data_IF_022484554017
#
_entry.id   IF_022484554017
#
_cell.length_a   1.000
_cell.length_b   1.000
_cell.length_c   1.000
_cell.angle_alpha   90.00
_cell.angle_beta   90.00
_cell.angle_gamma   90.00
#
_symmetry.space_group_name_H-M   'P 1'
#
loop_
_entity.id
_entity.type
_entity.pdbx_description
1 polymer ?
#
# COMPACT_ATOMS: atom_id res chain seq x y z
N UNK A 1 5.21 5.44 -10.29
CA UNK A 1 4.23 4.40 -9.94
C UNK A 1 2.81 4.40 -11.37
N UNK A 2 2.11 4.07 -11.47
CA UNK A 2 1.31 3.77 -12.39
C UNK A 2 0.07 4.29 -12.03
N UNK A 3 -0.76 5.78 -12.15
CA UNK A 3 -1.33 6.02 -11.47
C UNK A 3 -2.79 5.52 -12.15
N UNK A 4 -2.77 5.16 -13.78
CA UNK A 4 -3.97 4.86 -14.70
C UNK A 4 -3.28 3.50 -15.29
N UNK A 5 -4.59 2.65 -15.28
CA UNK A 5 -5.07 1.18 -15.90
C UNK A 5 -5.76 1.66 -17.04
N UNK A 6 -5.20 0.88 -17.95
CA UNK A 6 -6.70 0.72 -19.22
C UNK A 6 -6.60 -1.32 -19.61
N UNK A 7 -7.73 -1.52 -18.85
CA UNK A 7 -8.12 -2.93 -18.70
C UNK A 7 -8.59 -3.72 -20.08
N UNK A 8 -8.01 -3.97 -20.62
CA UNK A 8 -8.45 -4.95 -21.89
C UNK A 8 -8.76 -6.30 -22.26
N UNK A 9 -10.03 -6.80 -23.19
CA UNK A 9 -9.92 -8.15 -23.20
C UNK A 9 -8.68 -8.87 -24.00
N UNK A 10 -9.38 -10.14 -23.94
CA UNK A 10 -8.48 -10.83 -24.89
C UNK A 10 -7.99 -10.26 -26.01
N UNK A 11 -8.71 -9.70 -26.55
CA UNK A 11 -8.38 -9.40 -28.22
C UNK A 11 -8.09 -7.59 -27.59
N UNK A 12 -7.66 -7.06 -26.88
CA UNK A 12 -7.19 -6.03 -27.02
C UNK A 12 -7.81 -4.72 -27.06
N UNK A 13 -9.44 -5.03 -26.70
CA UNK A 13 -10.59 -3.98 -26.36
C UNK A 13 -10.32 -3.68 -25.16
N UNK A 14 -10.43 -2.38 -24.48
CA UNK A 14 -10.56 -1.53 -23.61
C UNK A 14 -11.76 -1.54 -22.69
N UNK A 15 -12.09 -2.15 -21.65
CA UNK A 15 -13.24 -2.54 -21.03
C UNK A 15 -13.40 -1.66 -20.03
N UNK A 16 -11.94 -1.16 -19.31
CA UNK A 16 -12.36 -0.06 -18.11
C UNK A 16 -11.12 0.81 -18.33
N UNK A 17 -11.11 1.91 -17.92
CA UNK A 17 -9.54 2.70 -17.83
C UNK A 17 -10.05 3.75 -16.72
N UNK A 18 -9.35 3.91 -15.62
CA UNK A 18 -8.59 5.33 -14.66
C UNK A 18 -7.48 4.21 -13.68
N UNK A 19 -7.84 5.29 -12.37
CA UNK A 19 -6.92 4.88 -11.52
C UNK A 19 -6.58 3.72 -11.29
N UNK A 20 -5.47 2.95 -11.04
CA UNK A 20 -5.25 1.49 -10.36
C UNK A 20 -4.83 1.65 -9.19
N UNK A 21 -5.17 0.76 -8.38
CA UNK A 21 -4.10 0.60 -6.88
C UNK A 21 -3.48 -1.25 -7.41
N UNK A 22 -1.77 -1.30 -7.00
CA UNK A 22 -1.75 -2.88 -7.25
C UNK A 22 -1.28 -3.20 -6.02
N UNK A 23 -2.26 -4.13 -6.23
CA UNK A 23 -1.45 -5.04 -4.33
C UNK A 23 -0.74 -6.05 -4.97
N UNK A 24 0.17 -6.58 -4.62
CA UNK A 24 1.37 -7.72 -5.01
C UNK A 24 0.14 -9.02 -4.02
N UNK A 25 0.26 -9.74 -4.41
CA UNK A 25 0.03 -11.50 -4.06
C UNK A 25 1.09 -11.48 -2.81
N UNK A 26 0.72 -11.96 -1.32
CA UNK A 26 2.50 -12.44 -1.09
C UNK A 26 2.05 -13.50 -0.44
N UNK A 27 3.11 -14.64 -0.26
CA UNK A 27 2.70 -16.23 0.59
C UNK A 27 2.95 -15.59 2.09
N UNK A 28 1.89 -16.30 2.99
CA UNK A 28 1.98 -16.03 4.04
C UNK A 28 2.86 -16.23 5.02
N UNK A 29 3.50 -17.55 4.52
CA UNK A 29 4.55 -18.67 4.99
C UNK A 29 5.80 -18.43 4.81
N UNK A 30 5.92 -17.32 4.07
CA UNK A 30 7.45 -17.07 3.43
C UNK A 30 8.00 -16.85 4.17
N UNK A 31 9.36 -16.89 4.54
CA UNK A 31 10.25 -15.61 4.72
C UNK A 31 11.44 -15.04 4.00
N UNK A 32 11.23 -13.95 4.89
CA UNK A 32 11.66 -12.49 4.45
C UNK A 32 12.94 -12.75 4.72
N UNK A 33 13.81 -11.50 3.86
CA UNK A 33 15.39 -11.63 4.72
C UNK A 33 15.13 -9.69 4.08
N UNK A 34 15.88 -9.00 5.35
CA UNK A 34 16.04 -7.86 4.59
C UNK A 34 17.69 -7.43 5.48
N UNK A 35 17.87 -6.45 4.52
CA UNK A 35 19.84 -6.23 5.60
C UNK A 35 19.43 -5.46 6.42
N UNK A 36 20.52 -5.33 7.75
CA UNK A 36 20.15 -4.92 8.81
C UNK A 36 20.67 -3.39 8.26
N UNK A 37 21.25 -3.00 7.50
CA UNK A 37 21.90 -1.76 6.99
C UNK A 37 20.70 -1.08 6.50
N UNK A 38 19.65 -0.62 6.80
CA UNK A 38 18.26 0.43 6.87
C UNK A 38 19.24 1.99 6.47
N UNK A 39 18.35 2.62 6.03
CA UNK A 39 18.32 4.33 6.29
C UNK A 39 17.49 4.34 6.77
N UNK A 40 17.14 5.91 6.88
CA UNK A 40 15.94 6.16 7.66
C UNK A 40 14.68 5.86 7.18
N UNK A 41 14.37 5.91 6.13
CA UNK A 41 13.09 5.40 4.64
C UNK A 41 13.23 4.02 5.49
N UNK A 42 13.88 3.09 5.19
CA UNK A 42 13.89 1.64 5.33
C UNK A 42 13.75 1.55 7.28
N UNK A 43 14.27 2.27 7.88
CA UNK A 43 14.16 1.83 9.39
C UNK A 43 12.67 2.88 9.87
N UNK A 44 11.93 3.54 9.16
CA UNK A 44 10.62 3.92 9.46
C UNK A 44 9.78 2.40 8.76
N UNK A 45 9.72 1.94 7.90
CA UNK A 45 9.18 1.45 6.97
C UNK A 45 9.18 -0.47 7.97
N UNK A 46 10.70 -0.41 8.35
CA UNK A 46 10.35 -1.53 9.59
C UNK A 46 10.21 -1.81 10.60
N UNK A 47 9.49 -0.38 11.46
CA UNK A 47 8.84 -0.29 12.26
C UNK A 47 7.69 -0.58 12.02
N UNK A 48 6.93 0.44 10.78
CA UNK A 48 4.88 -0.20 10.38
C UNK A 48 5.07 -1.47 10.46
N UNK A 49 6.13 -2.40 9.90
CA UNK A 49 6.27 -3.68 10.00
C UNK A 49 5.72 -4.45 11.55
N UNK A 50 6.33 -3.74 12.03
CA UNK A 50 6.33 -4.95 13.60
C UNK A 50 5.05 -4.00 13.93
N UNK A 51 4.27 -2.75 13.68
CA UNK A 51 3.08 -2.42 13.98
C UNK A 51 1.71 -2.91 13.57
N UNK A 52 2.21 -3.76 12.34
CA UNK A 52 1.59 -4.75 11.36
C UNK A 52 1.53 -6.09 12.72
N UNK A 53 2.20 -6.35 13.29
CA UNK A 53 2.63 -7.58 13.84
C UNK A 53 3.68 -8.49 13.21
N UNK A 54 3.93 -8.41 11.95
CA UNK A 54 5.35 -8.82 11.97
C UNK A 54 5.90 -9.51 12.96
N UNK A 55 6.87 -10.75 12.97
CA UNK A 55 7.78 -11.26 13.82
C UNK A 55 9.44 -11.03 13.35
N UNK A 56 9.87 -10.15 13.94
CA UNK A 56 11.35 -9.66 13.07
C UNK A 56 12.65 -10.33 14.13
N UNK A 57 13.50 -10.95 14.02
CA UNK A 57 14.31 -11.61 14.66
C UNK A 57 15.48 -10.68 13.48
N UNK A 58 16.88 -10.18 14.38
CA UNK A 58 18.00 -9.99 13.73
C UNK A 58 18.99 -11.52 13.73
N UNK A 59 19.27 -11.74 12.95
CA UNK A 59 19.74 -12.67 12.42
C UNK A 59 21.37 -11.96 11.57
N UNK A 60 22.03 -11.91 12.21
CA UNK A 60 23.88 -11.43 11.70
C UNK A 60 23.14 -9.78 11.31
N UNK A 61 23.58 -10.08 9.72
CA UNK A 61 23.70 -8.53 9.32
C UNK A 61 22.27 -8.45 8.67
N UNK A 62 20.77 -9.33 8.83
CA UNK A 62 19.85 -9.10 8.93
C UNK A 62 18.71 -9.59 9.05
N UNK A 63 17.52 -8.93 8.98
CA UNK A 63 16.39 -8.86 9.66
C UNK A 63 15.74 -9.86 9.10
N UNK A 64 15.12 -10.79 9.99
CA UNK A 64 14.63 -12.18 9.10
C UNK A 64 12.57 -11.84 9.55
N UNK A 65 12.20 -11.90 8.81
CA UNK A 65 10.42 -12.16 9.04
C UNK A 65 10.11 -13.27 8.81
N UNK A 66 8.87 -13.41 10.00
CA UNK A 66 8.24 -14.74 9.97
C UNK A 66 7.16 -13.88 10.30
N UNK A 67 6.45 -14.18 8.60
CA UNK A 67 5.33 -13.58 8.81
C UNK A 67 3.93 -14.73 8.91
N UNK A 68 2.55 -14.09 9.21
CA UNK A 68 1.29 -14.92 9.73
C UNK A 68 0.41 -14.55 8.64
N UNK A 69 -0.51 -15.06 8.40
CA UNK A 69 -2.05 -14.81 7.80
C UNK A 69 -2.48 -12.90 8.30
N UNK A 70 -2.32 -12.84 9.04
CA UNK A 70 -3.11 -11.74 10.51
C UNK A 70 -1.88 -10.37 9.76
N UNK A 71 -0.54 -11.03 10.02
CA UNK A 71 0.38 -9.76 9.89
C UNK A 71 0.65 -9.24 8.05
N UNK A 72 0.65 -9.68 7.19
CA UNK A 72 0.64 -9.77 6.08
C UNK A 72 -0.80 -9.12 5.92
N UNK A 73 -2.39 -9.39 6.35
CA UNK A 73 -3.32 -9.08 6.06
C UNK A 73 -2.99 -7.34 6.64
N UNK A 74 -2.63 -7.08 7.82
CA UNK A 74 -2.40 -5.97 8.54
C UNK A 74 -1.70 -4.91 7.62
N UNK A 75 -0.51 -5.47 7.20
CA UNK A 75 -0.10 -4.61 6.05
C UNK A 75 -0.19 -4.24 4.97
N UNK A 76 -0.63 -5.60 4.29
CA UNK A 76 -1.77 -4.93 2.77
C UNK A 76 -3.00 -4.17 2.62
N UNK A 77 -3.66 -4.24 4.14
CA UNK A 77 -4.95 -3.47 3.87
C UNK A 77 -5.07 -2.83 4.80
N UNK A 78 -4.57 -2.34 5.80
CA UNK A 78 -4.37 -1.47 6.67
C UNK A 78 -2.53 -0.05 6.31
N UNK A 79 -1.54 -0.80 5.47
CA UNK A 79 -0.66 0.12 5.72
C UNK A 79 -0.22 0.66 4.44
N UNK A 80 -0.49 -0.45 3.15
CA UNK A 80 0.08 -0.36 1.66
C UNK A 80 -1.19 -0.25 1.33
N UNK A 81 -2.42 -1.09 1.08
CA UNK A 81 -3.57 -0.31 0.35
C UNK A 81 -4.14 1.58 0.71
N UNK A 82 -3.98 1.99 1.87
CA UNK A 82 -4.22 2.83 2.51
C UNK A 82 -2.99 4.23 1.83
N UNK A 83 -1.86 3.42 2.13
CA UNK A 83 -0.65 4.61 1.21
C UNK A 83 -0.95 4.53 0.13
N UNK A 84 -1.23 3.57 -0.74
CA UNK A 84 -1.65 3.75 -2.40
C UNK A 84 -2.38 4.62 -2.70
N UNK A 85 -3.99 4.44 -1.58
CA UNK A 85 -4.57 5.65 -2.01
C UNK A 85 -4.50 7.10 -1.70
N UNK A 86 -3.52 7.04 -0.64
CA UNK A 86 -2.89 8.14 -0.22
C UNK A 86 -2.28 9.25 -1.72
N UNK A 87 -1.48 8.38 -2.22
CA UNK A 87 -0.53 8.62 -3.34
C UNK A 87 -2.21 9.44 -4.39
N UNK A 88 -2.81 8.77 -4.96
CA UNK A 88 -4.00 8.98 -5.78
C UNK A 88 -4.76 10.42 -5.00
N UNK A 89 -4.50 10.50 -3.69
CA UNK A 89 -5.30 11.30 -2.88
C UNK A 89 -4.69 12.56 -3.54
N UNK A 90 -3.38 12.38 -3.31
CA UNK A 90 -1.89 13.94 -3.63
C UNK A 90 -2.15 14.04 -4.94
N UNK A 91 -2.68 13.21 -6.08
CA UNK A 91 -2.69 13.31 -7.12
C UNK A 91 -3.43 14.08 -7.54
N UNK A 92 -5.30 13.52 -7.17
CA UNK A 92 -6.33 14.12 -7.40
C UNK A 92 -6.29 15.53 -6.81
N UNK A 93 -6.12 16.10 -5.67
CA UNK A 93 -6.29 17.34 -5.22
C UNK A 93 -4.78 17.89 -6.01
N UNK A 94 -3.64 17.70 -6.61
CA UNK A 94 -2.94 18.76 -6.84
C UNK A 94 -3.17 18.55 -8.28
N UNK A 95 -3.44 17.46 -8.99
CA UNK A 95 -3.25 17.41 -10.70
C UNK A 95 -5.07 17.20 -11.31
N UNK A 96 -5.55 16.25 -10.73
CA UNK A 96 -6.94 16.24 -11.47
C UNK A 96 -8.24 17.64 -11.09
N UNK A 97 -8.24 17.58 -9.87
CA UNK A 97 -9.04 18.81 -9.35
C UNK A 97 -8.73 20.27 -10.09
N UNK A 98 -7.31 20.82 -10.04
CA UNK A 98 -7.00 21.80 -10.20
C UNK A 98 -7.30 21.93 -12.16
N UNK A 99 -6.73 21.07 -12.82
CA UNK A 99 -7.38 20.73 -14.25
C UNK A 99 -8.48 20.66 -14.75
N UNK A 100 -9.68 19.78 -13.76
CA UNK A 100 -10.99 20.22 -14.08
C UNK A 100 -11.64 21.10 -13.32
N UNK A 101 -10.63 22.53 -12.76
CA UNK A 101 -11.45 23.79 -13.21
C UNK A 101 -10.52 24.90 -13.62
N UNK A 102 -10.28 24.16 -14.74
CA UNK A 102 -9.48 24.66 -16.19
C UNK A 102 -7.39 25.56 -15.75
N UNK A 103 -7.03 24.90 -14.91
CA UNK A 103 -5.73 24.67 -15.12
C UNK A 103 -5.03 24.22 -16.21
N UNK A 104 -4.02 24.12 -16.28
CA UNK A 104 -3.08 23.50 -17.38
C UNK A 104 -2.19 22.21 -16.59
N UNK A 105 -3.04 21.22 -17.51
CA UNK A 105 -2.73 19.56 -17.14
C UNK A 105 -0.96 19.71 -17.38
N UNK A 106 -0.29 19.81 -18.47
CA UNK A 106 1.48 19.73 -18.26
C UNK A 106 1.99 20.87 -17.13
N UNK A 107 1.63 21.59 -17.08
CA UNK A 107 2.10 22.57 -16.09
C UNK A 107 1.60 21.66 -14.59
N UNK A 108 0.88 21.62 -14.16
CA UNK A 108 0.21 20.32 -12.77
C UNK A 108 0.98 19.48 -12.96
N UNK A 109 1.15 18.56 -14.07
CA UNK A 109 1.45 17.20 -14.11
C UNK A 109 3.39 17.16 -13.43
N UNK A 110 3.96 18.48 -14.14
CA UNK A 110 5.68 18.70 -14.21
C UNK A 110 5.87 19.17 -12.67
N UNK A 111 5.25 20.39 -12.25
CA UNK A 111 4.80 20.71 -11.35
C UNK A 111 5.01 19.99 -9.79
N UNK A 112 3.44 18.51 -9.89
CA UNK A 112 3.67 17.54 -9.26
C UNK A 112 5.05 16.66 -9.26
N UNK A 113 5.44 16.44 -10.50
CA UNK A 113 6.91 15.21 -10.29
C UNK A 113 8.28 16.19 -9.96
N UNK A 114 8.33 17.10 -10.12
CA UNK A 114 9.31 17.87 -9.74
C UNK A 114 9.14 18.42 -7.86
N UNK A 115 8.15 17.75 -7.86
CA UNK A 115 8.66 17.23 -6.16
C UNK A 115 9.43 16.47 -5.53
N UNK A 116 10.15 16.83 -4.16
CA UNK A 116 11.15 15.76 -4.03
C UNK A 116 10.02 14.75 -3.99
N UNK A 117 10.17 13.19 -4.09
CA UNK A 117 9.92 11.59 -3.76
C UNK A 117 9.50 12.16 -2.63
N UNK A 118 10.93 11.94 -1.52
CA UNK A 118 10.28 11.51 -0.42
C UNK A 118 9.38 12.97 0.41
N UNK A 119 8.74 13.94 -0.42
CA UNK A 119 7.36 14.52 0.36
C UNK A 119 6.63 14.12 -0.45
N UNK A 120 6.49 13.48 -1.84
CA UNK A 120 5.15 12.78 -2.19
C UNK A 120 5.35 11.40 -1.62
N UNK A 121 5.93 10.57 -1.02
CA UNK A 121 5.92 9.35 -0.01
C UNK A 121 5.53 10.11 1.53
N UNK A 122 6.41 11.26 1.76
CA UNK A 122 5.44 11.40 3.59
C UNK A 122 4.04 11.45 3.36
N UNK A 123 3.60 12.69 2.16
CA UNK A 123 2.64 12.54 1.87
C UNK A 123 1.16 10.93 2.30
N UNK A 124 1.41 10.12 1.35
CA UNK A 124 0.92 8.95 1.50
C UNK A 124 1.24 8.17 2.56
N UNK A 125 2.36 8.37 3.76
CA UNK A 125 2.08 7.48 4.84
C UNK A 125 1.26 8.66 5.43
N UNK A 126 1.45 9.81 5.87
CA UNK A 126 0.62 10.55 6.48
C UNK A 126 -0.80 10.35 6.72
N UNK A 127 -1.24 10.32 5.23
CA UNK A 127 -2.61 9.84 4.94
C UNK A 127 -3.06 8.36 4.99
N UNK A 128 -1.86 7.41 5.27
CA UNK A 128 -2.55 6.43 5.50
C UNK A 128 -2.87 5.59 7.05
N UNK A 129 -1.87 7.01 7.74
CA UNK A 129 -1.75 6.89 9.12
C UNK A 129 -3.30 7.42 9.45
N UNK A 130 -3.47 8.42 9.22
CA UNK A 130 -4.64 9.09 9.84
C UNK A 130 -5.88 8.70 9.10
N UNK A 131 -6.00 7.78 8.12
CA UNK A 131 -6.91 6.94 7.78
C UNK A 131 -7.24 5.54 8.89
N UNK A 132 -5.81 5.08 8.85
CA UNK A 132 -5.92 4.09 9.60
C UNK A 132 -6.57 4.28 10.85
N UNK A 133 -5.96 5.27 12.07
CA UNK A 133 -6.67 5.49 13.24
C UNK A 133 -8.25 5.90 13.24
N UNK A 134 -8.51 6.47 12.09
CA UNK A 134 -10.30 7.02 11.75
C UNK A 134 -11.08 5.56 12.14
N UNK A 135 -10.50 4.57 10.90
CA UNK A 135 -10.69 3.35 10.83
C UNK A 135 -10.67 2.62 11.95
N UNK A 136 -9.80 2.68 12.91
CA UNK A 136 -9.48 2.15 14.08
C UNK A 136 -10.81 2.13 15.08
N UNK A 137 -10.70 3.89 15.18
CA UNK A 137 -11.96 4.45 15.92
C UNK A 137 -13.42 4.35 15.87
N UNK A 138 -13.63 4.01 14.22
CA UNK A 138 -14.79 3.78 14.09
C UNK A 138 -15.06 2.17 13.95
N UNK A 139 -14.21 1.12 14.79
CA UNK A 139 -14.08 0.02 14.44
C UNK A 139 -14.73 -1.09 13.31
N UNK A 140 -13.79 -0.57 12.60
CA UNK A 140 -13.59 -1.16 10.97
C UNK A 140 -12.29 -1.88 11.00
N UNK A 141 -11.40 -1.40 11.90
CA UNK A 141 -10.72 -2.45 11.57
C UNK A 141 -10.00 -2.40 13.69
N UNK A 142 -9.50 -3.81 13.60
CA UNK A 142 -9.53 -4.67 12.65
C UNK A 142 -11.03 -5.36 12.56
N UNK A 143 -11.77 -5.63 11.64
CA UNK A 143 -12.52 -5.90 11.09
C UNK A 143 -12.29 -7.80 11.41
N UNK A 144 -13.44 -8.83 12.31
CA UNK A 144 -13.31 -9.94 12.56
C UNK A 144 -12.62 -10.88 11.50
N UNK A 145 -11.85 -12.20 11.73
CA UNK A 145 -10.79 -12.72 11.13
C UNK A 145 -12.17 -13.45 10.33
N UNK A 146 -11.59 -14.25 9.13
CA UNK A 146 -12.00 -14.75 8.14
C UNK A 146 -12.25 -16.13 8.66
N UNK A 147 -13.14 -16.02 10.11
CA UNK A 147 -13.38 -17.47 10.41
C UNK A 147 -14.40 -18.23 9.17
N UNK A 148 -14.45 -19.26 8.63
CA UNK A 148 -15.22 -20.61 8.19
C UNK A 148 -15.67 -20.28 6.55
N UNK A 149 -14.61 -19.65 6.20
CA UNK A 149 -14.52 -19.79 4.41
C UNK A 149 -13.51 -20.91 3.63
N UNK A 150 -12.78 -21.29 3.94
CA UNK A 150 -11.90 -22.68 3.82
C UNK A 150 -11.26 -23.68 4.69
N UNK A 151 -12.51 -24.56 4.96
CA UNK A 151 -11.93 -25.98 5.22
C UNK A 151 -12.17 -26.84 4.13
N UNK A 152 -10.44 -26.59 4.20
CA UNK A 152 -9.89 -27.89 2.89
C UNK A 152 -10.93 -29.27 2.96
N UNK A 153 -11.93 -29.32 2.00
CA UNK A 153 -12.47 -30.78 2.08
C UNK A 153 -11.17 -31.82 2.00
N UNK A 154 -11.13 -32.60 3.29
CA UNK A 154 -10.55 -33.58 3.60
C UNK A 154 -10.61 -34.31 1.85
N UNK A 155 -9.79 -34.85 0.78
CA UNK A 155 -9.78 -35.98 0.04
C UNK A 155 -10.55 -37.26 0.44
N UNK A 156 -11.77 -37.74 0.01
CA UNK A 156 -12.14 -38.65 0.23
C UNK A 156 -11.29 -39.86 -0.20
#
# INVERSE_FOLDING_TARGET
MFYFADLGDQRGRSITFGPAIFLEATDPIAKLNWSSSLDPDDQAELNRLKEDGHIIEKVGRRHVFQMTLASVRATQLYSTLLHEIGHWVDWLERVERPRDQGEDYDALYDAFFNRPKAEREAFAHRYADLARERLKQSGVIPFEPLSLIFSPKAPR
#
